data_IF_329012040911
#
_entry.id   IF_329012040911
#
_cell.length_a   1.000
_cell.length_b   1.000
_cell.length_c   1.000
_cell.angle_alpha   90.00
_cell.angle_beta   90.00
_cell.angle_gamma   90.00
#
_symmetry.space_group_name_H-M   'P 1'
#
loop_
_entity.id
_entity.type
_entity.pdbx_description
1 polymer ?
#
# COMPACT_ATOMS: atom_id res chain seq x y z
N UNK A 1 30.76 6.81 41.38
CA UNK A 1 29.66 5.49 41.59
C UNK A 1 29.87 5.06 40.56
N UNK A 2 29.46 3.31 39.95
CA UNK A 2 29.39 2.36 39.00
C UNK A 2 28.40 2.77 38.09
N UNK A 3 27.67 3.75 38.15
CA UNK A 3 26.68 4.15 37.37
C UNK A 3 26.72 5.08 36.40
N UNK A 4 28.08 6.08 37.02
CA UNK A 4 28.38 7.07 36.41
C UNK A 4 29.55 6.94 35.16
N UNK A 5 30.13 5.72 35.68
CA UNK A 5 31.18 4.77 34.59
C UNK A 5 30.74 4.36 33.53
N UNK A 6 29.50 3.85 33.79
CA UNK A 6 29.19 3.24 32.94
C UNK A 6 28.00 4.02 31.81
N UNK A 7 27.43 5.29 32.19
CA UNK A 7 27.29 6.31 31.58
C UNK A 7 28.26 7.19 30.43
N UNK A 8 29.05 7.00 31.20
CA UNK A 8 30.50 7.67 30.41
C UNK A 8 31.05 6.57 29.21
N UNK A 9 31.15 5.74 29.74
CA UNK A 9 31.37 5.17 28.13
C UNK A 9 30.19 4.67 27.54
N UNK A 10 28.80 4.68 27.53
CA UNK A 10 27.87 4.56 25.99
C UNK A 10 27.89 6.07 25.75
N UNK A 11 28.32 7.39 26.04
CA UNK A 11 28.92 8.28 25.12
C UNK A 11 29.96 8.84 23.70
N UNK A 12 30.42 7.77 23.72
CA UNK A 12 31.58 7.38 22.48
C UNK A 12 30.26 7.27 21.25
N UNK A 13 30.12 8.80 20.66
CA UNK A 13 29.11 8.81 19.12
C UNK A 13 29.43 7.31 18.00
N UNK A 14 28.43 6.61 18.55
CA UNK A 14 28.09 5.63 17.44
C UNK A 14 28.49 6.66 16.39
N UNK A 15 29.45 6.59 15.35
CA UNK A 15 29.48 7.31 14.09
C UNK A 15 29.14 6.27 13.33
N UNK A 16 27.81 6.07 12.35
CA UNK A 16 27.90 5.33 11.39
C UNK A 16 28.45 5.18 10.22
N UNK A 17 29.70 4.75 10.08
CA UNK A 17 30.14 4.71 9.16
C UNK A 17 29.68 4.57 8.09
N UNK A 18 29.56 5.39 6.51
CA UNK A 18 28.96 4.81 5.86
C UNK A 18 29.58 3.97 5.06
N UNK A 19 28.82 2.53 5.29
CA UNK A 19 29.31 1.33 4.48
C UNK A 19 29.35 2.12 2.77
N UNK A 20 30.19 1.98 2.00
CA UNK A 20 29.99 1.99 0.62
C UNK A 20 29.13 1.07 0.05
N UNK A 21 27.41 1.87 -1.03
CA UNK A 21 26.57 1.17 -1.19
C UNK A 21 27.09 0.40 -2.71
N UNK A 22 27.89 -0.34 -2.56
CA UNK A 22 28.07 -1.68 -3.78
C UNK A 22 27.00 -2.68 -3.36
N UNK A 23 26.35 -2.94 -4.17
CA UNK A 23 25.09 -4.01 -4.10
C UNK A 23 25.87 -5.58 -3.35
N UNK A 24 25.42 -5.66 -2.29
CA UNK A 24 25.55 -6.29 -0.97
C UNK A 24 26.12 -7.88 -1.55
N UNK A 25 26.58 -8.94 -1.80
CA UNK A 25 26.12 -10.03 -2.07
C UNK A 25 25.33 -10.81 -1.32
N UNK A 26 24.45 -11.74 -1.72
CA UNK A 26 23.49 -12.06 -1.15
C UNK A 26 23.55 -12.48 0.17
N UNK A 27 24.65 -13.12 0.83
CA UNK A 27 24.47 -12.85 2.09
C UNK A 27 25.21 -12.36 2.99
N UNK A 28 25.91 -11.03 2.27
CA UNK A 28 25.99 -10.04 2.94
C UNK A 28 25.01 -8.58 3.16
N UNK A 29 23.94 -8.57 2.31
CA UNK A 29 22.67 -8.22 2.04
C UNK A 29 21.84 -8.88 3.16
N UNK A 30 21.96 -10.44 3.64
CA UNK A 30 21.37 -10.70 4.72
C UNK A 30 21.59 -10.47 6.14
N UNK A 31 22.88 -10.31 6.32
CA UNK A 31 23.42 -9.71 7.18
C UNK A 31 23.33 -8.49 7.73
N UNK A 32 23.53 -7.26 6.87
CA UNK A 32 23.26 -5.77 6.80
C UNK A 32 21.49 -5.80 6.69
N UNK A 33 20.49 -6.99 6.80
CA UNK A 33 19.36 -6.59 6.52
C UNK A 33 18.65 -5.97 8.09
N UNK A 34 17.41 -5.01 8.01
CA UNK A 34 17.14 -4.24 8.89
C UNK A 34 16.79 -4.93 10.18
N UNK A 35 16.04 -6.16 9.66
CA UNK A 35 15.50 -7.52 10.94
C UNK A 35 16.18 -8.63 10.32
N UNK A 36 16.07 -9.66 10.97
CA UNK A 36 16.34 -11.29 11.03
C UNK A 36 14.95 -11.42 9.71
N UNK A 37 13.78 -10.94 9.33
CA UNK A 37 12.64 -11.22 9.13
C UNK A 37 12.95 -10.93 7.77
N UNK A 38 13.96 -10.19 7.16
CA UNK A 38 14.70 -9.39 5.85
C UNK A 38 16.00 -10.10 5.21
N UNK A 39 16.40 -10.63 6.54
CA UNK A 39 17.44 -11.72 6.16
C UNK A 39 17.66 -12.69 5.99
N UNK A 40 18.21 -13.24 7.17
CA UNK A 40 18.57 -14.98 7.34
C UNK A 40 16.99 -15.61 7.27
N UNK A 41 15.50 -14.94 7.90
CA UNK A 41 14.57 -15.50 7.68
C UNK A 41 13.72 -15.66 6.26
N UNK A 42 14.28 -14.02 5.62
CA UNK A 42 13.77 -13.60 3.99
C UNK A 42 12.58 -15.03 3.45
N UNK A 43 13.99 -16.19 3.16
CA UNK A 43 13.03 -17.51 2.80
C UNK A 43 11.51 -18.05 2.97
N UNK A 44 11.98 -18.22 4.45
CA UNK A 44 10.65 -18.27 5.17
C UNK A 44 9.73 -17.95 5.66
N UNK A 45 9.99 -16.31 5.07
CA UNK A 45 8.46 -15.44 5.51
C UNK A 45 8.10 -15.07 3.92
N UNK A 46 8.40 -15.36 3.35
CA UNK A 46 8.16 -14.90 1.93
C UNK A 46 6.87 -15.15 1.48
N UNK A 47 6.17 -16.50 1.41
CA UNK A 47 4.68 -16.43 1.61
C UNK A 47 3.85 -15.70 1.90
N UNK A 48 4.57 -14.59 2.78
CA UNK A 48 3.67 -13.67 3.47
C UNK A 48 3.79 -11.97 2.77
N UNK A 49 4.62 -12.09 2.01
CA UNK A 49 4.52 -11.03 1.08
C UNK A 49 3.73 -10.56 -0.16
N UNK A 50 2.61 -11.62 -0.22
CA UNK A 50 1.44 -11.69 -1.09
C UNK A 50 -0.03 -11.16 0.11
N UNK A 51 0.09 -10.84 0.92
CA UNK A 51 -0.38 -10.32 1.78
C UNK A 51 -0.12 -9.06 3.15
N UNK A 52 1.20 -8.66 3.23
CA UNK A 52 1.84 -8.10 4.20
C UNK A 52 2.69 -6.85 3.67
N UNK A 53 3.24 -7.34 2.35
CA UNK A 53 4.07 -6.47 1.77
C UNK A 53 3.79 -5.19 1.19
N UNK A 54 4.14 -4.04 0.96
CA UNK A 54 3.60 -2.50 0.65
C UNK A 54 3.08 -2.66 -0.79
N UNK A 55 3.47 -3.83 -1.82
CA UNK A 55 2.61 -4.25 -3.07
C UNK A 55 1.19 -4.32 -2.69
N UNK A 56 0.73 -5.73 -1.71
CA UNK A 56 -0.35 -6.41 -0.99
C UNK A 56 -1.13 -4.84 -0.38
N UNK A 57 -0.86 -4.00 0.10
CA UNK A 57 -1.41 -3.43 0.82
C UNK A 57 -2.10 -1.91 0.26
N UNK A 58 -0.44 -1.52 -1.35
CA UNK A 58 -1.11 -0.74 -1.96
C UNK A 58 -2.42 -1.23 -2.94
N UNK A 59 -2.06 -2.94 -3.00
CA UNK A 59 -3.37 -3.33 -4.04
C UNK A 59 -4.82 -3.33 -3.30
N UNK A 60 -4.57 -3.41 -1.99
CA UNK A 60 -5.65 -4.18 -0.64
C UNK A 60 -6.64 -2.10 -0.98
N UNK A 61 -5.56 -1.21 -0.73
CA UNK A 61 -6.35 0.19 -0.72
C UNK A 61 -7.09 0.35 -2.31
N UNK A 62 -6.62 -0.25 -3.64
CA UNK A 62 -7.11 -0.22 -4.40
C UNK A 62 -8.65 -0.51 -4.61
N UNK A 63 -8.59 -1.97 -3.66
CA UNK A 63 -9.94 -2.69 -3.58
C UNK A 63 -10.78 -1.95 -2.64
N UNK A 64 -10.65 -1.41 -2.12
CA UNK A 64 -11.33 -0.55 -1.17
C UNK A 64 -11.72 0.62 -1.39
N UNK A 65 -11.11 1.19 -2.31
CA UNK A 65 -11.35 2.90 -3.05
C UNK A 65 -12.30 2.71 -3.96
N UNK A 66 -12.34 1.52 -4.73
CA UNK A 66 -13.20 0.76 -6.00
C UNK A 66 -14.63 0.50 -5.61
N UNK A 67 -14.46 -0.18 -4.24
CA UNK A 67 -15.79 -0.74 -3.35
C UNK A 67 -16.28 0.08 -2.88
N UNK A 68 -15.92 1.29 -2.40
CA UNK A 68 -16.59 2.31 -1.79
C UNK A 68 -17.25 3.62 -3.17
N UNK A 69 -16.15 3.66 -4.16
CA UNK A 69 -16.92 4.22 -4.95
C UNK A 69 -18.20 3.76 -5.68
N UNK A 70 -17.78 2.39 -5.91
CA UNK A 70 -19.44 1.62 -6.68
C UNK A 70 -20.09 1.23 -5.28
N UNK A 71 -19.75 1.77 -4.17
CA UNK A 71 -21.16 1.60 -3.17
C UNK A 71 -21.97 2.99 -3.26
N UNK A 72 -21.31 4.16 -3.53
CA UNK A 72 -21.58 5.40 -3.51
C UNK A 72 -22.33 5.37 -4.99
N UNK A 73 -22.15 4.70 -5.66
CA UNK A 73 -23.30 4.58 -6.99
C UNK A 73 -24.58 4.23 -6.49
N UNK A 74 -24.90 3.26 -5.45
CA UNK A 74 -25.79 2.20 -5.21
C UNK A 74 -26.51 3.40 -3.85
N UNK A 75 -26.04 4.36 -3.53
CA UNK A 75 -26.31 5.34 -2.17
C UNK A 75 -27.43 6.39 -2.70
N UNK A 76 -28.38 5.99 -2.60
CA UNK A 76 -29.55 7.42 -2.91
C UNK A 76 -29.66 8.83 -2.60
N UNK A 77 -28.36 8.87 -1.26
CA UNK A 77 -27.82 10.20 -0.99
C UNK A 77 -26.97 11.15 -1.15
N UNK A 78 -26.74 10.64 -2.38
CA UNK A 78 -25.20 10.69 -3.15
C UNK A 78 -25.39 10.42 -4.87
N UNK A 79 -26.47 11.90 -5.39
CA UNK A 79 -27.08 11.42 -6.11
C UNK A 79 -26.30 12.29 -7.37
N UNK A 80 -25.42 12.81 -7.32
CA UNK A 80 -23.97 12.88 -7.75
C UNK A 80 -22.95 12.35 -8.57
N UNK A 81 -23.51 10.84 -7.91
CA UNK A 81 -22.93 9.64 -8.33
C UNK A 81 -24.03 8.32 -8.87
N UNK A 82 -24.52 8.33 -9.78
CA UNK A 82 -25.24 7.72 -10.23
C UNK A 82 -25.22 6.14 -10.57
N UNK A 83 -25.70 5.37 -10.28
CA UNK A 83 -25.65 4.20 -10.38
C UNK A 83 -24.89 3.47 -11.41
N UNK A 84 -23.46 3.03 -11.21
CA UNK A 84 -22.82 2.21 -12.45
C UNK A 84 -23.20 1.42 -13.04
N UNK A 85 -23.52 1.22 -14.94
CA UNK A 85 -23.71 0.17 -15.33
C UNK A 85 -22.86 -0.95 -15.29
N UNK A 86 -23.75 -2.31 -15.80
CA UNK A 86 -22.87 -3.49 -15.39
C UNK A 86 -21.08 -3.28 -16.29
N UNK A 87 -21.10 -2.80 -17.19
CA UNK A 87 -20.24 -2.82 -18.35
C UNK A 87 -18.98 -1.96 -17.09
N UNK A 88 -19.43 -0.66 -16.55
CA UNK A 88 -18.77 0.37 -15.73
C UNK A 88 -17.80 -0.65 -14.51
N UNK A 89 -19.37 -1.15 -14.12
CA UNK A 89 -18.46 -2.59 -12.71
C UNK A 89 -17.65 -3.49 -13.23
N UNK A 90 -18.06 -3.96 -14.25
CA UNK A 90 -16.57 -4.86 -14.71
C UNK A 90 -15.60 -4.31 -14.87
N UNK A 91 -15.19 -3.14 -15.26
CA UNK A 91 -14.08 -2.30 -15.42
C UNK A 91 -13.51 -2.34 -14.43
N UNK A 92 -14.37 -1.60 -13.24
CA UNK A 92 -13.85 -1.77 -11.90
C UNK A 92 -13.18 -2.57 -10.76
N UNK A 93 -13.91 -3.73 -11.18
CA UNK A 93 -13.26 -5.21 -10.63
C UNK A 93 -12.48 -5.68 -11.44
N UNK A 94 -12.15 -5.41 -12.78
CA UNK A 94 -11.10 -5.69 -13.73
C UNK A 94 -9.08 -4.97 -13.11
N UNK A 95 -10.02 -3.56 -13.10
CA UNK A 95 -8.68 -2.72 -12.31
C UNK A 95 -8.30 -3.75 -11.17
N UNK A 96 -9.18 -3.71 -10.13
CA UNK A 96 -8.44 -4.36 -8.63
C UNK A 96 -8.44 -5.29 -8.87
N UNK A 97 -8.74 -6.41 -9.56
CA UNK A 97 -8.11 -8.18 -9.49
C UNK A 97 -6.91 -7.87 -10.50
N UNK A 98 -6.86 -7.48 -11.97
CA UNK A 98 -5.73 -7.00 -12.25
C UNK A 98 -4.53 -6.06 -11.98
N UNK A 99 -4.77 -5.53 -10.99
CA UNK A 99 -3.68 -4.83 -10.04
C UNK A 99 -2.12 -5.32 -10.17
N UNK A 100 -1.10 -4.74 -11.02
CA UNK A 100 0.12 -5.56 -11.04
C UNK A 100 1.02 -4.42 -10.24
N UNK A 101 1.96 -5.58 -10.29
CA UNK A 101 3.35 -4.79 -9.58
C UNK A 101 4.19 -3.04 -10.15
N UNK A 102 3.61 -3.14 -11.62
CA UNK A 102 3.45 -2.43 -12.69
C UNK A 102 2.65 -1.02 -11.65
N UNK A 103 1.38 -1.41 -11.65
CA UNK A 103 0.62 -0.43 -11.38
C UNK A 103 0.98 0.27 -9.84
N UNK A 104 1.73 -0.47 -8.72
CA UNK A 104 2.16 -0.02 -7.57
C UNK A 104 2.68 0.92 -8.14
N UNK A 105 4.16 0.27 -9.35
CA UNK A 105 5.00 1.17 -9.06
C UNK A 105 4.64 2.89 -9.76
N UNK A 106 3.36 2.38 -10.49
CA UNK A 106 3.37 4.00 -11.02
C UNK A 106 2.24 4.46 -9.63
N UNK A 107 1.89 3.97 -8.63
CA UNK A 107 1.39 4.35 -7.17
C UNK A 107 2.54 5.20 -6.86
N UNK A 108 3.53 4.52 -6.71
CA UNK A 108 4.98 5.12 -5.65
C UNK A 108 5.27 6.32 -6.52
N UNK A 109 5.26 6.33 -7.97
CA UNK A 109 5.83 7.49 -8.85
C UNK A 109 4.90 8.70 -8.32
N UNK A 110 3.72 8.47 -8.27
CA UNK A 110 2.60 9.41 -8.39
C UNK A 110 3.28 10.02 -6.07
N UNK A 111 3.47 8.90 -5.15
CA UNK A 111 3.03 9.20 -3.98
C UNK A 111 4.71 10.31 -3.67
N UNK A 112 5.84 10.10 -4.71
CA UNK A 112 6.97 11.18 -4.58
C UNK A 112 6.45 12.34 -4.79
N UNK A 113 5.66 12.74 -5.41
CA UNK A 113 5.05 13.94 -5.86
C UNK A 113 4.17 14.62 -5.04
N UNK A 114 3.16 13.26 -4.21
CA UNK A 114 2.35 14.71 -3.67
C UNK A 114 2.52 14.42 -2.22
N UNK A 115 3.79 13.21 -1.90
CA UNK A 115 4.31 13.25 -0.53
C UNK A 115 3.17 12.42 0.22
N UNK A 116 2.30 11.77 -0.28
CA UNK A 116 0.86 11.04 0.44
C UNK A 116 0.41 9.83 -0.22
N UNK A 117 0.51 8.72 0.59
CA UNK A 117 0.42 7.39 0.16
C UNK A 117 -0.80 7.20 -0.08
N UNK A 118 -1.75 7.57 0.67
CA UNK A 118 -3.66 6.92 0.49
C UNK A 118 -3.75 8.09 -1.04
N UNK A 119 -3.37 9.11 -0.90
CA UNK A 119 -3.70 10.16 -2.49
C UNK A 119 -2.92 9.96 -3.13
N UNK A 120 -2.24 9.49 -3.66
CA UNK A 120 -1.51 8.72 -4.79
C UNK A 120 -2.22 7.88 -5.17
N UNK A 121 -3.04 6.60 -4.42
CA UNK A 121 -3.99 5.65 -4.76
C UNK A 121 -5.02 6.04 -5.89
N UNK A 122 -5.68 7.40 -4.76
CA UNK A 122 -6.65 8.70 -5.33
C UNK A 122 -6.52 8.35 -7.09
N UNK A 123 -5.14 9.46 -7.00
CA UNK A 123 -4.76 9.49 -8.26
C UNK A 123 -4.49 8.36 -9.33
N UNK A 124 -4.22 7.39 -8.99
CA UNK A 124 -3.82 6.96 -9.91
C UNK A 124 -5.35 6.34 -10.25
N UNK A 125 -6.19 5.82 -9.63
CA UNK A 125 -8.03 5.62 -9.98
C UNK A 125 -8.09 6.49 -11.27
N UNK A 126 -8.03 7.88 -10.94
CA UNK A 126 -8.28 9.00 -11.49
C UNK A 126 -8.07 9.00 -13.10
N UNK A 127 -6.49 8.61 -13.15
CA UNK A 127 -5.63 8.58 -14.49
C UNK A 127 -6.38 7.03 -15.10
N UNK A 128 -5.96 6.12 -14.13
CA UNK A 128 -6.55 4.58 -14.95
C UNK A 128 -8.19 4.26 -15.47
N UNK A 129 -9.16 5.09 -14.82
CA UNK A 129 -10.33 5.52 -15.54
C UNK A 129 -10.89 6.63 -16.38
N UNK A 130 -9.70 7.75 -16.66
CA UNK A 130 -10.18 9.55 -17.30
C UNK A 130 -10.42 8.70 -18.61
N UNK A 131 -10.35 7.30 -19.90
CA UNK A 131 -10.49 7.03 -20.88
C UNK A 131 -12.55 6.37 -20.13
N UNK A 132 -12.73 6.26 -19.11
CA UNK A 132 -14.25 5.46 -19.01
C UNK A 132 -15.37 6.78 -18.23
N UNK A 133 -16.17 7.04 -19.57
CA UNK A 133 -16.83 8.32 -19.03
C UNK A 133 -17.56 8.34 -18.16
N UNK A 134 -18.59 6.80 -17.86
CA UNK A 134 -18.88 7.15 -16.67
C UNK A 134 -18.69 7.12 -15.58
N UNK A 135 -16.82 6.92 -15.06
CA UNK A 135 -16.78 6.51 -13.79
C UNK A 135 -15.76 8.01 -13.85
N UNK A 136 -14.98 8.52 -15.07
CA UNK A 136 -14.51 9.45 -14.99
C UNK A 136 -15.57 10.45 -14.56
N UNK A 137 -16.66 10.94 -14.54
CA UNK A 137 -17.58 11.77 -14.02
C UNK A 137 -17.80 11.49 -12.60
N UNK A 138 -17.57 10.20 -12.37
CA UNK A 138 -17.96 10.44 -10.30
C UNK A 138 -15.94 10.56 -9.78
N UNK A 139 -15.30 11.06 -10.46
CA UNK A 139 -13.78 10.64 -10.26
C UNK A 139 -13.52 11.64 -8.90
N UNK A 140 -14.12 13.18 -8.80
CA UNK A 140 -14.33 13.41 -7.58
C UNK A 140 -14.84 12.93 -6.48
N UNK A 141 -15.22 11.90 -6.67
CA UNK A 141 -16.22 10.69 -5.37
C UNK A 141 -15.10 9.56 -5.22
N UNK A 142 -14.02 9.52 -5.80
CA UNK A 142 -13.35 8.67 -5.39
C UNK A 142 -12.11 9.14 -3.71
N UNK A 143 -12.13 8.34 -2.84
CA UNK A 143 -12.11 8.85 -1.81
C UNK A 143 -13.20 10.09 -0.71
N UNK A 144 -14.76 9.67 -1.45
CA UNK A 144 -15.44 10.90 -0.51
C UNK A 144 -15.47 10.72 0.56
N UNK A 145 -15.72 11.50 1.32
CA UNK A 145 -16.39 11.78 2.83
C UNK A 145 -15.38 10.12 3.36
N UNK A 146 -13.86 9.59 3.18
CA UNK A 146 -13.12 8.81 3.63
C UNK A 146 -11.99 9.71 4.14
N UNK A 147 -11.03 9.11 5.78
CA UNK A 147 -9.82 9.67 5.63
C UNK A 147 -9.01 8.61 4.95
N UNK A 148 -7.59 8.50 5.26
CA UNK A 148 -6.59 8.16 4.80
C UNK A 148 -6.56 6.63 6.00
N UNK A 149 -7.40 7.32 7.05
CA UNK A 149 -7.36 5.65 8.17
C UNK A 149 -8.66 4.65 7.95
N UNK A 150 -9.42 5.44 7.35
CA UNK A 150 -10.78 4.44 6.91
C UNK A 150 -10.61 3.09 5.94
N UNK A 151 -9.92 3.87 4.61
CA UNK A 151 -9.10 3.07 3.57
C UNK A 151 -8.28 1.68 4.36
N UNK A 152 -7.05 2.63 5.26
CA UNK A 152 -5.69 1.68 5.51
C UNK A 152 -6.88 0.79 6.66
N UNK A 153 -7.87 0.69 7.35
CA UNK A 153 -7.88 -0.15 8.19
C UNK A 153 -9.13 -1.34 7.33
N UNK A 154 -9.70 -0.63 6.55
CA UNK A 154 -10.05 -2.00 5.67
C UNK A 154 -8.85 -2.71 5.03
N UNK A 155 -7.91 -2.09 4.14
CA UNK A 155 -7.15 -2.62 3.50
C UNK A 155 -6.26 -3.45 4.59
N UNK A 156 -5.76 -3.12 5.89
CA UNK A 156 -4.98 -4.09 6.46
C UNK A 156 -6.33 -5.25 7.16
N UNK A 157 -7.80 -5.11 7.15
CA UNK A 157 -8.58 -6.16 7.40
C UNK A 157 -8.68 -7.16 6.52
N UNK A 158 -8.53 -6.77 5.20
CA UNK A 158 -8.61 -7.67 3.89
C UNK A 158 -7.07 -8.34 3.99
N UNK A 159 -6.00 -7.80 4.58
CA UNK A 159 -5.10 -8.88 4.39
C UNK A 159 -4.68 -9.71 5.67
N UNK A 160 -4.96 -9.39 6.72
CA UNK A 160 -5.62 -10.10 7.89
C UNK A 160 -6.27 -11.17 7.32
N UNK A 161 -7.51 -11.24 7.10
CA UNK A 161 -8.39 -11.87 6.62
C UNK A 161 -8.19 -13.03 5.99
N UNK A 162 -7.36 -12.59 4.64
CA UNK A 162 -6.61 -13.29 3.20
C UNK A 162 -5.54 -14.28 4.22
N UNK A 163 -4.64 -13.67 4.84
CA UNK A 163 -3.25 -14.24 5.28
C UNK A 163 -3.91 -15.49 6.32
N UNK A 164 -5.12 -15.31 7.06
CA UNK A 164 -5.53 -16.04 8.27
C UNK A 164 -5.97 -17.01 7.51
N UNK A 165 -7.13 -17.00 6.04
CA UNK A 165 -7.68 -18.36 5.57
C UNK A 165 -6.85 -18.85 4.67
N UNK A 166 -5.48 -18.44 4.32
CA UNK A 166 -3.87 -19.08 3.02
C UNK A 166 -2.93 -19.52 4.20
N UNK A 167 -2.54 -19.10 5.20
CA UNK A 167 -2.00 -19.56 6.23
C UNK A 167 -2.19 -20.53 7.47
N UNK A 168 -3.44 -20.02 7.83
CA UNK A 168 -3.71 -20.81 8.76
C UNK A 168 -4.56 -21.39 8.92
#
# INVERSE_FOLDING_TARGET
CLRDKLASRASSRWRADSVPMADPDPATAALLALSPLDGRYAPKVAPLAAHFSEYALIRARVRVEIAWLDALGDEPGVAEVPPFTPAARTLLRAAADGFSPADAARVKAIERTTNHDVKAVEYWLKERFAAVPEVARASEFIHFACTSEDINNLAHGIALAHARRDIL
#
